data_IF_457382635405
#
_entry.id   IF_457382635405
#
_cell.length_a   1.000
_cell.length_b   1.000
_cell.length_c   1.000
_cell.angle_alpha   90.00
_cell.angle_beta   90.00
_cell.angle_gamma   90.00
#
_symmetry.space_group_name_H-M   'P 1'
#
loop_
_entity.id
_entity.type
_entity.pdbx_description
1 polymer ?
#
# COMPACT_ATOMS: atom_id res chain seq x y z
N UNK A 1 0.35 -19.16 -21.60
CA UNK A 1 -0.54 -20.28 -22.29
C UNK A 1 -0.74 -19.21 -23.51
N UNK A 2 -2.05 -18.18 -23.10
CA UNK A 2 -2.63 -17.54 -24.23
C UNK A 2 -2.17 -17.26 -25.20
N UNK A 3 -0.92 -16.14 -25.05
CA UNK A 3 -0.38 -15.63 -26.34
C UNK A 3 0.37 -16.47 -27.10
N UNK A 4 0.50 -17.88 -26.63
CA UNK A 4 1.07 -19.15 -27.60
C UNK A 4 -0.22 -19.36 -28.18
N UNK A 5 -1.02 -19.69 -28.12
CA UNK A 5 -2.25 -20.21 -28.57
C UNK A 5 -2.89 -19.45 -29.87
N UNK A 6 -2.57 -18.25 -29.52
CA UNK A 6 -2.37 -16.58 -30.72
C UNK A 6 -1.96 -17.62 -32.33
N UNK A 7 -0.89 -17.79 -32.37
CA UNK A 7 -0.14 -18.15 -33.41
C UNK A 7 -0.82 -19.47 -33.90
N UNK A 8 -1.26 -20.63 -33.13
CA UNK A 8 -1.56 -21.81 -33.39
C UNK A 8 -3.01 -21.70 -33.81
N UNK A 9 -3.81 -20.55 -33.51
CA UNK A 9 -4.95 -20.23 -33.94
C UNK A 9 -4.83 -20.16 -35.29
N UNK A 10 -3.85 -19.06 -35.94
CA UNK A 10 -3.59 -19.20 -37.51
C UNK A 10 -3.34 -20.21 -37.95
N UNK A 11 -2.83 -20.97 -37.62
CA UNK A 11 -2.56 -22.35 -38.26
C UNK A 11 -3.49 -23.04 -38.44
N UNK A 12 -4.41 -23.18 -37.59
CA UNK A 12 -5.64 -23.79 -37.20
C UNK A 12 -6.55 -23.32 -38.32
N UNK A 13 -6.63 -22.37 -38.41
CA UNK A 13 -7.47 -21.74 -39.60
C UNK A 13 -7.46 -21.66 -41.00
N UNK A 14 -5.64 -21.57 -41.38
CA UNK A 14 -5.28 -22.67 -42.45
C UNK A 14 -5.67 -23.39 -42.66
N UNK A 15 -5.45 -24.56 -41.64
CA UNK A 15 -6.19 -26.05 -42.49
C UNK A 15 -7.38 -25.85 -42.12
N UNK A 16 -8.31 -25.11 -41.51
CA UNK A 16 -9.66 -25.00 -41.91
C UNK A 16 -9.75 -24.69 -43.11
N UNK A 17 -9.06 -23.39 -43.79
CA UNK A 17 -9.12 -23.02 -45.42
C UNK A 17 -8.64 -24.01 -46.43
N UNK A 18 -7.72 -24.80 -45.80
CA UNK A 18 -7.35 -25.75 -46.99
C UNK A 18 -8.49 -27.44 -46.99
N UNK A 19 -8.95 -27.61 -45.96
CA UNK A 19 -10.01 -28.51 -45.64
C UNK A 19 -11.43 -28.46 -46.29
N UNK A 20 -12.24 -27.17 -45.32
CA UNK A 20 -13.27 -26.94 -45.75
C UNK A 20 -13.43 -25.70 -46.59
N UNK A 21 -12.36 -25.15 -46.84
CA UNK A 21 -13.15 -23.69 -48.22
C UNK A 21 -13.21 -22.90 -47.52
N UNK A 22 -14.69 -22.22 -47.91
CA UNK A 22 -15.51 -21.04 -47.22
C UNK A 22 -15.88 -21.58 -46.09
N UNK A 23 -15.66 -22.56 -45.43
CA UNK A 23 -16.06 -22.55 -43.96
C UNK A 23 -15.26 -22.55 -42.68
N UNK A 24 -14.05 -21.57 -43.48
CA UNK A 24 -13.51 -20.86 -42.51
C UNK A 24 -13.94 -19.05 -41.86
N UNK A 25 -14.57 -18.47 -43.12
CA UNK A 25 -15.25 -17.68 -42.99
C UNK A 25 -15.94 -17.64 -41.61
N UNK A 26 -16.58 -18.64 -41.19
CA UNK A 26 -17.29 -18.86 -39.28
C UNK A 26 -16.29 -18.56 -38.42
N UNK A 27 -15.68 -18.91 -38.55
CA UNK A 27 -14.34 -19.05 -37.07
C UNK A 27 -14.00 -17.23 -37.28
N UNK A 28 -13.45 -17.35 -38.60
CA UNK A 28 -13.22 -15.76 -38.81
C UNK A 28 -13.84 -14.45 -38.47
N UNK A 29 -15.37 -14.56 -38.96
CA UNK A 29 -16.02 -13.61 -38.20
C UNK A 29 -16.57 -13.51 -36.82
N UNK A 30 -16.32 -14.69 -36.13
CA UNK A 30 -16.55 -14.89 -34.96
C UNK A 30 -15.74 -14.72 -33.68
N UNK A 31 -14.31 -14.29 -34.29
CA UNK A 31 -12.87 -14.26 -33.84
C UNK A 31 -13.18 -12.24 -33.44
N UNK A 32 -13.65 -11.53 -34.72
CA UNK A 32 -13.32 -9.88 -34.07
C UNK A 32 -15.07 -9.73 -33.36
N UNK A 33 -15.86 -10.95 -33.75
CA UNK A 33 -17.29 -10.34 -32.87
C UNK A 33 -17.02 -10.81 -31.26
N UNK A 34 -16.52 -11.55 -31.29
CA UNK A 34 -15.94 -12.16 -29.57
C UNK A 34 -15.28 -10.64 -28.90
N UNK A 35 -13.97 -10.16 -29.90
CA UNK A 35 -13.29 -9.39 -29.57
C UNK A 35 -13.97 -7.97 -29.04
N UNK A 36 -15.14 -7.58 -30.13
CA UNK A 36 -15.71 -6.28 -29.76
C UNK A 36 -16.46 -6.31 -28.71
N UNK A 37 -17.15 -7.30 -28.55
CA UNK A 37 -18.30 -7.00 -26.98
C UNK A 37 -16.91 -7.20 -25.60
N UNK A 38 -15.76 -8.24 -25.94
CA UNK A 38 -14.66 -7.92 -24.43
C UNK A 38 -14.24 -6.43 -24.45
N UNK A 39 -13.71 -5.82 -25.65
CA UNK A 39 -13.69 -4.16 -25.42
C UNK A 39 -14.72 -3.62 -24.97
N UNK A 40 -15.76 -3.67 -25.78
CA UNK A 40 -17.52 -2.94 -25.15
C UNK A 40 -17.37 -3.05 -23.98
N UNK A 41 -17.24 -3.69 -23.08
CA UNK A 41 -17.31 -4.38 -21.46
C UNK A 41 -16.37 -3.75 -20.59
N UNK A 42 -15.06 -3.57 -21.52
CA UNK A 42 -13.50 -3.03 -20.56
C UNK A 42 -13.79 -1.52 -19.60
N UNK A 43 -14.38 -0.82 -20.48
CA UNK A 43 -14.43 0.45 -19.58
C UNK A 43 -15.39 0.47 -18.22
N UNK A 44 -16.83 0.07 -18.62
CA UNK A 44 -17.73 -0.56 -17.08
C UNK A 44 -17.03 -1.30 -16.33
N UNK A 45 -16.35 -2.18 -16.75
CA UNK A 45 -15.70 -3.43 -15.88
C UNK A 45 -14.89 -2.14 -14.94
N UNK A 46 -13.52 -1.84 -15.66
CA UNK A 46 -12.67 -1.13 -15.31
C UNK A 46 -13.30 0.01 -13.99
N UNK A 47 -14.24 0.82 -14.81
CA UNK A 47 -14.51 1.93 -13.63
C UNK A 47 -15.38 1.11 -12.14
N UNK A 48 -15.84 -0.44 -12.55
CA UNK A 48 -16.54 -0.91 -11.74
C UNK A 48 -15.02 -1.43 -10.47
N UNK A 49 -14.60 -1.90 -11.09
CA UNK A 49 -13.36 -2.43 -10.41
C UNK A 49 -12.42 -1.33 -9.41
N UNK A 50 -11.86 -0.55 -10.24
CA UNK A 50 -11.36 1.39 -9.38
C UNK A 50 -12.16 1.13 -8.11
N UNK A 51 -13.73 1.51 -8.43
CA UNK A 51 -14.88 1.70 -7.43
C UNK A 51 -14.79 0.93 -6.04
N UNK A 52 -14.45 -0.48 -6.43
CA UNK A 52 -14.55 -1.68 -5.41
C UNK A 52 -12.93 -1.71 -4.46
N UNK A 53 -12.23 -1.34 -5.45
CA UNK A 53 -10.89 -1.25 -4.74
C UNK A 53 -10.52 -0.11 -3.86
N UNK A 54 -11.58 1.47 -4.14
CA UNK A 54 -11.25 2.22 -3.45
C UNK A 54 -12.36 2.16 -1.68
N UNK A 55 -13.41 1.42 -2.05
CA UNK A 55 -14.39 1.33 -1.16
C UNK A 55 -13.86 0.18 -0.61
N UNK A 56 -13.11 -0.93 -0.57
CA UNK A 56 -12.66 -2.14 -0.55
C UNK A 56 -10.94 -1.53 0.68
N UNK A 57 -10.65 -0.33 0.09
CA UNK A 57 -9.59 0.09 1.63
C UNK A 57 -10.37 0.86 2.29
N UNK A 58 -11.38 1.92 1.75
CA UNK A 58 -12.02 2.60 2.97
C UNK A 58 -12.57 1.24 4.01
N UNK A 59 -13.31 0.35 3.40
CA UNK A 59 -13.75 -0.59 4.39
C UNK A 59 -12.38 -0.96 5.62
N UNK A 60 -11.22 -1.19 4.71
CA UNK A 60 -10.30 -2.16 5.86
C UNK A 60 -9.79 -0.78 6.23
N UNK A 61 -9.64 0.54 6.32
CA UNK A 61 -9.33 1.58 7.19
C UNK A 61 -10.44 1.94 8.56
N UNK A 62 -11.84 1.75 8.08
CA UNK A 62 -12.47 2.12 9.12
C UNK A 62 -12.35 1.09 9.73
N UNK A 63 -12.25 -0.82 9.65
CA UNK A 63 -12.54 -1.75 10.62
C UNK A 63 -10.70 -1.47 11.23
N UNK A 64 -9.72 -0.87 10.74
CA UNK A 64 -8.41 -0.60 11.52
C UNK A 64 -8.83 0.80 12.64
N UNK A 65 -9.64 1.43 12.39
CA UNK A 65 -9.74 2.32 13.28
C UNK A 65 -10.33 1.99 14.26
N UNK A 66 -11.55 1.32 14.05
CA UNK A 66 -12.63 1.01 15.15
C UNK A 66 -12.21 0.30 15.78
N UNK A 67 -11.42 -0.70 15.57
CA UNK A 67 -10.53 -1.63 16.16
C UNK A 67 -9.36 -1.02 17.66
N UNK A 68 -8.71 -0.32 16.50
CA UNK A 68 -7.68 0.74 17.52
C UNK A 68 -8.00 1.78 18.56
N UNK A 69 -9.41 1.89 18.23
CA UNK A 69 -10.14 2.80 19.23
C UNK A 69 -11.73 2.53 19.65
N UNK A 70 -11.22 0.78 19.67
CA UNK A 70 -12.09 0.07 20.42
C UNK A 70 -12.84 0.44 21.78
N UNK A 71 -11.88 1.06 23.33
CA UNK A 71 -12.10 1.72 24.27
C UNK A 71 -12.72 2.88 24.04
N UNK A 72 -12.55 3.76 23.14
CA UNK A 72 -13.53 4.81 22.87
C UNK A 72 -15.30 4.36 22.13
N UNK A 73 -14.68 3.78 20.95
CA UNK A 73 -16.31 2.82 21.01
C UNK A 73 -16.93 2.81 22.00
N UNK A 74 -16.29 1.93 23.10
CA UNK A 74 -17.05 1.54 24.51
C UNK A 74 -17.56 2.30 25.05
N UNK A 75 -16.70 3.13 25.31
CA UNK A 75 -17.19 4.02 26.48
C UNK A 75 -18.17 5.01 25.99
N UNK A 76 -18.65 5.49 24.79
CA UNK A 76 -18.76 6.02 24.27
C UNK A 76 -20.23 5.79 23.54
N UNK A 77 -20.68 4.39 23.78
CA UNK A 77 -22.05 3.68 23.82
C UNK A 77 -22.10 3.62 22.02
N UNK A 78 -20.85 3.61 20.62
CA UNK A 78 -21.41 3.95 19.31
C UNK A 78 -20.70 3.05 18.48
N UNK A 79 -21.17 1.69 19.25
CA UNK A 79 -21.07 0.03 18.41
C UNK A 79 -22.08 0.09 17.23
N UNK A 80 -23.45 0.66 17.76
CA UNK A 80 -24.22 0.35 16.62
C UNK A 80 -24.17 1.44 15.29
N UNK A 81 -23.90 2.75 15.95
CA UNK A 81 -23.19 3.71 14.97
C UNK A 81 -22.24 3.57 13.81
N UNK A 82 -21.55 2.56 14.59
CA UNK A 82 -20.13 1.95 13.64
C UNK A 82 -20.44 0.87 12.82
N UNK A 83 -20.75 0.11 12.82
CA UNK A 83 -21.85 -1.08 12.95
C UNK A 83 -23.03 -1.28 11.62
N UNK A 84 -23.64 -0.04 11.95
CA UNK A 84 -24.34 0.66 10.89
C UNK A 84 -23.58 1.58 9.65
N UNK A 85 -22.45 2.14 9.68
CA UNK A 85 -21.44 3.15 8.82
C UNK A 85 -20.86 1.77 7.85
N UNK A 86 -20.13 0.70 8.88
CA UNK A 86 -19.64 -0.68 7.88
C UNK A 86 -20.51 -1.32 7.60
N UNK A 87 -21.82 -1.72 8.04
CA UNK A 87 -22.53 -2.46 6.81
C UNK A 87 -23.46 -1.42 5.42
N UNK A 88 -23.37 -0.11 5.72
CA UNK A 88 -23.75 0.22 4.61
C UNK A 88 -22.08 0.35 3.31
N UNK A 89 -21.15 0.56 4.13
CA UNK A 89 -20.06 0.75 3.29
C UNK A 89 -19.83 -1.16 2.28
N UNK A 90 -20.19 -2.24 3.33
CA UNK A 90 -20.16 -3.31 2.73
C UNK A 90 -21.34 -3.65 1.58
N UNK A 91 -22.41 -2.98 2.16
CA UNK A 91 -23.80 -3.31 1.45
C UNK A 91 -23.51 -2.51 0.01
N UNK A 92 -22.86 -0.96 0.00
CA UNK A 92 -22.49 -0.97 -1.22
C UNK A 92 -21.57 -1.69 -2.11
N UNK A 93 -20.23 -1.70 -1.34
CA UNK A 93 -18.90 -2.82 -1.78
C UNK A 93 -19.40 -4.19 -2.57
N UNK A 94 -20.60 -5.01 -1.81
CA UNK A 94 -21.33 -5.84 -2.66
C UNK A 94 -22.01 -5.65 -3.90
N UNK A 95 -22.73 -4.49 -3.42
CA UNK A 95 -23.04 -4.27 -4.68
C UNK A 95 -22.46 -4.53 -6.11
N UNK A 96 -21.15 -3.54 -5.83
CA UNK A 96 -20.35 -3.40 -6.71
C UNK A 96 -19.45 -4.61 -7.82
N UNK A 97 -19.00 -5.80 -6.21
CA UNK A 97 -18.47 -6.49 -6.84
C UNK A 97 -19.50 -7.53 -7.20
N UNK A 98 -20.85 -7.50 -6.65
CA UNK A 98 -21.79 -8.54 -7.92
C UNK A 98 -22.02 -7.86 -9.64
N UNK A 99 -21.82 -6.16 -9.38
CA UNK A 99 -21.92 -6.14 -10.78
C UNK A 99 -20.63 -6.32 -11.72
N UNK A 100 -19.23 -6.71 -10.49
CA UNK A 100 -17.71 -7.02 -11.65
C UNK A 100 -18.53 -8.30 -12.19
N UNK A 101 -18.93 -9.24 -11.13
CA UNK A 101 -19.29 -10.57 -11.75
C UNK A 101 -20.29 -10.58 -12.62
N UNK A 102 -21.56 -9.97 -12.24
CA UNK A 102 -22.26 -9.81 -13.71
C UNK A 102 -21.51 -9.38 -15.10
N UNK A 103 -20.69 -8.36 -15.40
CA UNK A 103 -20.14 -8.10 -16.66
C UNK A 103 -18.95 -8.90 -16.56
N UNK A 104 -18.91 -9.55 -16.13
CA UNK A 104 -17.54 -10.52 -16.82
C UNK A 104 -18.01 -12.15 -16.66
N UNK A 105 -19.15 -12.21 -16.66
CA UNK A 105 -19.93 -13.48 -16.50
C UNK A 105 -20.65 -13.19 -18.13
N UNK A 106 -21.32 -12.00 -18.09
CA UNK A 106 -21.48 -11.16 -19.50
C UNK A 106 -20.94 -11.46 -20.49
N UNK A 107 -19.37 -10.81 -20.13
CA UNK A 107 -18.40 -10.84 -21.50
C UNK A 107 -18.14 -12.57 -21.60
N UNK A 108 -17.68 -13.12 -20.58
CA UNK A 108 -17.65 -14.73 -20.81
C UNK A 108 -18.88 -15.62 -21.47
N UNK A 109 -19.98 -15.55 -21.00
CA UNK A 109 -20.94 -16.17 -21.82
C UNK A 109 -21.19 -16.16 -23.23
N UNK A 110 -21.38 -14.08 -23.30
CA UNK A 110 -21.13 -13.83 -24.60
C UNK A 110 -20.40 -14.63 -25.84
N UNK A 111 -19.28 -14.49 -25.23
CA UNK A 111 -18.22 -15.63 -26.06
C UNK A 111 -18.47 -16.48 -26.38
N UNK A 112 -19.09 -17.62 -25.13
CA UNK A 112 -19.41 -18.72 -25.60
C UNK A 112 -20.31 -19.17 -26.07
N UNK A 113 -21.41 -18.40 -26.10
CA UNK A 113 -22.22 -18.20 -26.96
C UNK A 113 -22.01 -18.17 -28.52
N UNK A 114 -21.56 -17.12 -28.56
CA UNK A 114 -20.73 -17.12 -30.47
C UNK A 114 -19.96 -18.49 -30.55
N UNK A 115 -19.03 -18.97 -29.75
CA UNK A 115 -18.45 -19.93 -30.23
C UNK A 115 -19.60 -21.20 -30.38
N UNK A 116 -20.67 -21.38 -29.85
CA UNK A 116 -21.69 -22.28 -30.20
C UNK A 116 -22.02 -22.24 -31.04
N UNK A 117 -22.72 -21.20 -31.45
CA UNK A 117 -23.50 -20.44 -32.80
C UNK A 117 -22.52 -20.90 -33.89
N UNK A 118 -21.11 -20.52 -33.79
CA UNK A 118 -20.52 -20.73 -35.06
C UNK A 118 -20.33 -22.21 -34.98
N UNK A 119 -20.49 -23.43 -33.96
CA UNK A 119 -20.55 -24.03 -34.22
C UNK A 119 -21.71 -24.74 -35.05
N UNK A 120 -22.86 -24.18 -34.86
CA UNK A 120 -23.84 -24.50 -35.24
C UNK A 120 -23.59 -24.31 -37.22
N UNK A 121 -23.30 -22.99 -37.13
CA UNK A 121 -23.18 -22.85 -38.81
C UNK A 121 -22.36 -23.56 -39.28
N UNK A 122 -21.14 -24.05 -39.14
CA UNK A 122 -20.29 -25.14 -39.33
C UNK A 122 -20.69 -26.07 -40.01
N UNK A 123 -21.50 -26.32 -38.69
CA UNK A 123 -22.42 -27.97 -39.31
C UNK A 123 -23.45 -27.83 -40.50
N UNK A 124 -24.33 -26.79 -40.20
CA UNK A 124 -25.37 -26.28 -40.92
C UNK A 124 -24.81 -26.22 -42.42
N UNK A 125 -23.87 -25.15 -42.62
CA UNK A 125 -22.87 -24.85 -44.23
C UNK A 125 -22.32 -26.04 -44.49
N UNK A 126 -21.86 -26.94 -43.48
CA UNK A 126 -20.98 -27.98 -44.09
C UNK A 126 -21.85 -29.23 -44.55
N UNK A 127 -23.27 -29.50 -44.16
CA UNK A 127 -24.05 -30.30 -44.65
C UNK A 127 -24.00 -29.74 -46.12
N UNK A 128 -24.33 -28.40 -46.12
CA UNK A 128 -25.06 -28.03 -47.51
C UNK A 128 -23.58 -28.14 -48.42
N UNK A 129 -22.51 -28.14 -48.03
CA UNK A 129 -21.27 -28.12 -48.88
C UNK A 129 -20.92 -29.65 -49.16
N UNK A 130 -21.65 -31.25 -48.53
CA UNK A 130 -21.55 -32.28 -48.52
C UNK A 130 -22.00 -32.57 -49.65
N UNK A 131 -23.67 -32.05 -49.85
CA UNK A 131 -24.66 -32.44 -50.80
C UNK A 131 -23.95 -31.63 -52.02
N UNK A 132 -23.23 -30.64 -51.81
CA UNK A 132 -22.89 -29.90 -53.28
C UNK A 132 -21.55 -30.74 -53.72
N UNK A 133 -21.46 -31.56 -52.79
CA UNK A 133 -19.94 -32.47 -53.39
C UNK A 133 -18.75 -32.35 -53.39
N UNK A 134 -18.48 -31.26 -52.31
CA UNK A 134 -17.38 -30.23 -52.23
C UNK A 134 -16.75 -30.51 -50.96
N UNK A 135 -17.46 -31.08 -50.02
CA UNK A 135 -16.81 -31.60 -49.04
C UNK A 135 -17.39 -32.90 -48.80
N UNK A 136 -16.09 -33.43 -47.61
CA UNK A 136 -16.50 -34.96 -47.28
C UNK A 136 -16.99 -34.94 -45.92
N UNK A 137 -17.72 -36.11 -45.65
CA UNK A 137 -17.76 -36.06 -44.01
C UNK A 137 -17.32 -36.22 -43.07
N UNK A 138 -15.64 -36.92 -43.33
CA UNK A 138 -14.42 -36.33 -42.39
C UNK A 138 -13.74 -34.74 -42.38
N UNK A 139 -13.88 -34.63 -43.02
CA UNK A 139 -13.39 -32.93 -43.59
C UNK A 139 -14.63 -32.06 -42.74
N UNK A 140 -15.67 -32.52 -42.81
CA UNK A 140 -16.40 -31.94 -41.94
C UNK A 140 -16.48 -31.61 -40.44
N UNK A 141 -16.30 -33.18 -39.98
CA UNK A 141 -16.14 -33.43 -38.77
C UNK A 141 -14.88 -32.66 -37.97
N UNK A 142 -13.76 -32.94 -39.28
CA UNK A 142 -11.98 -32.22 -39.10
C UNK A 142 -12.48 -30.82 -38.74
N UNK A 143 -13.17 -29.70 -39.96
CA UNK A 143 -13.23 -28.67 -39.69
C UNK A 143 -13.97 -28.27 -38.35
N UNK A 144 -15.12 -28.67 -37.67
CA UNK A 144 -15.80 -28.84 -36.55
C UNK A 144 -14.58 -28.95 -35.22
N UNK A 145 -14.34 -29.56 -35.14
CA UNK A 145 -13.35 -30.26 -34.19
C UNK A 145 -12.05 -28.79 -33.89
N UNK A 146 -11.67 -28.41 -35.25
CA UNK A 146 -10.55 -27.58 -35.51
C UNK A 146 -11.33 -26.23 -35.18
N UNK A 147 -12.49 -25.85 -35.20
CA UNK A 147 -13.13 -24.64 -35.32
C UNK A 147 -13.63 -24.11 -33.85
N UNK A 148 -13.71 -25.42 -32.93
CA UNK A 148 -13.86 -25.56 -31.53
C UNK A 148 -12.49 -25.27 -30.67
N UNK A 149 -11.18 -25.72 -31.34
CA UNK A 149 -9.97 -25.33 -30.71
C UNK A 149 -9.57 -23.73 -31.28
N UNK A 150 -9.46 -23.39 -32.44
CA UNK A 150 -9.18 -22.35 -33.13
C UNK A 150 -10.21 -20.92 -32.26
N UNK A 151 -11.21 -21.41 -31.86
CA UNK A 151 -12.18 -20.26 -30.53
C UNK A 151 -12.09 -20.22 -29.36
N UNK A 152 -11.43 -21.62 -28.60
CA UNK A 152 -11.17 -21.68 -27.03
C UNK A 152 -10.62 -20.67 -26.72
N UNK A 153 -9.20 -20.24 -27.63
CA UNK A 153 -8.56 -19.25 -26.70
C UNK A 153 -9.72 -17.87 -26.37
N UNK A 154 -10.13 -17.51 -26.93
CA UNK A 154 -11.36 -16.25 -26.97
C UNK A 154 -11.73 -16.34 -25.60
N UNK A 155 -12.26 -17.52 -25.24
CA UNK A 155 -13.10 -17.49 -23.68
C UNK A 155 -11.63 -17.15 -22.79
N UNK A 156 -10.58 -17.74 -22.76
CA UNK A 156 -9.71 -17.51 -22.12
C UNK A 156 -9.31 -15.92 -21.74
N UNK A 157 -9.08 -15.22 -23.23
CA UNK A 157 -8.83 -14.15 -23.14
C UNK A 157 -9.51 -12.85 -22.44
N UNK A 158 -10.75 -13.25 -22.83
CA UNK A 158 -12.11 -12.62 -21.82
C UNK A 158 -11.46 -12.60 -20.13
N UNK A 159 -11.22 -13.35 -19.61
CA UNK A 159 -10.71 -13.65 -18.21
C UNK A 159 -9.77 -13.58 -18.05
N UNK A 160 -8.33 -12.98 -19.34
CA UNK A 160 -6.99 -12.74 -18.80
C UNK A 160 -7.34 -10.94 -19.36
N UNK A 161 -8.41 -10.53 -19.82
CA UNK A 161 -8.42 -9.05 -19.61
C UNK A 161 -9.08 -8.50 -19.05
N UNK A 162 -10.01 -9.31 -18.11
CA UNK A 162 -10.29 -9.11 -16.40
C UNK A 162 -8.99 -8.84 -15.72
N UNK A 163 -8.30 -10.09 -15.54
CA UNK A 163 -7.01 -10.00 -14.90
C UNK A 163 -6.05 -8.72 -14.78
N UNK A 164 -5.77 -8.90 -16.00
CA UNK A 164 -4.88 -7.37 -16.55
C UNK A 164 -5.49 -6.44 -15.96
N UNK A 165 -6.50 -5.81 -16.08
CA UNK A 165 -6.92 -4.59 -15.88
C UNK A 165 -7.07 -4.64 -14.18
N UNK A 166 -7.19 -5.71 -13.52
CA UNK A 166 -6.89 -5.70 -11.66
C UNK A 166 -5.29 -5.75 -11.80
N UNK A 167 -4.92 -6.34 -12.90
CA UNK A 167 -3.15 -5.94 -12.01
C UNK A 167 -2.89 -4.32 -12.79
N UNK A 168 -2.93 -4.02 -13.24
CA UNK A 168 -3.09 -2.52 -14.15
C UNK A 168 -3.62 -1.33 -13.23
N UNK A 169 -4.74 -1.63 -12.47
CA UNK A 169 -5.18 -0.57 -11.07
C UNK A 169 -4.40 -0.68 -10.29
N UNK A 170 -3.81 -2.18 -9.23
CA UNK A 170 -2.20 -2.29 -8.83
C UNK A 170 -1.85 -1.73 -9.27
N UNK A 171 -1.16 -1.59 -10.35
CA UNK A 171 0.05 -1.20 -10.91
C UNK A 171 0.46 -0.08 -10.14
N UNK A 172 -0.70 0.83 -10.91
CA UNK A 172 -0.61 2.06 -10.41
C UNK A 172 -1.02 2.74 -9.25
N UNK A 173 -1.36 1.86 -8.32
CA UNK A 173 -1.79 2.49 -6.81
C UNK A 173 0.18 2.09 -5.96
N UNK A 174 0.98 0.60 -6.72
CA UNK A 174 2.24 0.93 -6.47
C UNK A 174 3.08 2.04 -7.26
N UNK A 175 2.83 2.40 -8.22
CA UNK A 175 3.43 3.25 -8.43
C UNK A 175 3.57 4.52 -7.96
N UNK A 176 1.97 4.53 -7.77
CA UNK A 176 2.12 6.30 -6.97
C UNK A 176 2.63 6.21 -5.67
N UNK A 177 3.17 4.84 -4.93
CA UNK A 177 3.94 4.73 -3.32
C UNK A 177 5.25 4.71 -4.07
N UNK A 178 5.80 4.70 -4.87
CA UNK A 178 6.60 4.62 -5.43
C UNK A 178 7.35 5.97 -5.92
N UNK A 179 6.25 6.67 -6.33
CA UNK A 179 6.44 8.34 -6.23
C UNK A 179 6.54 9.28 -5.04
N UNK A 180 5.91 8.69 -4.09
CA UNK A 180 6.00 9.59 -2.34
C UNK A 180 7.26 10.15 -2.41
N UNK A 181 7.62 11.16 -2.17
CA UNK A 181 8.85 11.80 -1.61
C UNK A 181 9.56 10.97 -0.64
N UNK A 182 11.08 10.46 -1.09
CA UNK A 182 11.50 10.08 0.24
C UNK A 182 12.22 10.85 0.71
N UNK A 183 12.33 10.35 2.26
CA UNK A 183 12.86 10.91 3.29
C UNK A 183 14.48 11.58 2.92
N UNK A 184 15.19 10.32 2.64
CA UNK A 184 16.47 10.10 1.92
C UNK A 184 16.88 10.44 0.48
N UNK A 185 17.44 11.54 -0.35
CA UNK A 185 17.54 11.08 -1.29
C UNK A 185 18.73 10.65 -1.48
N UNK A 186 19.05 9.57 -2.66
CA UNK A 186 20.07 8.31 -2.55
C UNK A 186 21.37 9.54 -3.45
N UNK A 187 20.83 10.61 -4.14
CA UNK A 187 21.40 11.37 -5.85
C UNK A 187 22.05 12.46 -4.56
N UNK A 188 22.17 12.91 -3.63
CA UNK A 188 22.82 13.59 -2.97
C UNK A 188 23.72 13.18 -1.85
N UNK A 189 25.29 13.34 -1.85
CA UNK A 189 25.71 12.94 -1.12
C UNK A 189 25.46 13.71 0.41
N UNK A 190 24.50 13.72 1.38
CA UNK A 190 24.76 14.48 2.60
C UNK A 190 25.70 14.63 3.46
N UNK A 191 26.21 15.56 4.41
CA UNK A 191 27.52 15.76 4.98
C UNK A 191 27.13 14.58 6.18
N UNK A 192 28.03 13.61 6.18
CA UNK A 192 28.53 12.63 7.55
C UNK A 192 29.11 13.50 8.94
N UNK A 193 28.41 13.50 9.76
CA UNK A 193 28.76 14.05 11.15
C UNK A 193 28.70 13.13 12.38
N UNK A 194 29.66 12.41 12.40
CA UNK A 194 29.90 11.18 13.48
C UNK A 194 29.32 11.95 15.03
N UNK A 195 29.60 13.11 15.15
CA UNK A 195 29.49 13.59 16.48
C UNK A 195 29.00 15.07 16.37
N UNK A 196 27.82 15.34 16.85
CA UNK A 196 27.51 16.60 17.18
C UNK A 196 27.51 16.98 18.03
N UNK A 197 27.80 18.48 18.74
CA UNK A 197 28.22 19.16 19.44
C UNK A 197 26.79 19.77 20.97
N UNK A 198 25.89 19.90 19.64
CA UNK A 198 24.64 20.13 19.89
C UNK A 198 24.02 21.41 20.04
N UNK A 199 25.33 22.72 18.90
CA UNK A 199 25.03 23.88 18.90
C UNK A 199 23.41 23.84 17.90
N UNK A 200 22.39 24.85 17.72
CA UNK A 200 21.14 24.87 17.67
C UNK A 200 20.62 26.39 16.65
N UNK A 201 20.70 26.25 16.03
CA UNK A 201 19.80 27.80 15.64
C UNK A 201 18.98 27.62 14.49
N UNK A 202 17.81 28.56 15.00
CA UNK A 202 16.72 28.46 14.04
C UNK A 202 16.58 30.31 13.61
N UNK A 203 16.58 30.24 12.15
CA UNK A 203 16.67 31.45 11.35
C UNK A 203 15.19 31.73 10.94
N UNK A 204 14.57 32.75 11.00
CA UNK A 204 13.64 32.90 10.80
C UNK A 204 12.57 31.60 10.16
N UNK A 205 12.21 30.75 10.96
CA UNK A 205 12.06 29.04 11.06
C UNK A 205 10.41 29.84 10.35
N UNK A 206 9.61 29.44 9.22
CA UNK A 206 8.54 29.24 9.39
C UNK A 206 7.49 27.76 8.50
N UNK A 207 6.66 27.42 9.18
CA UNK A 207 6.43 26.15 9.34
C UNK A 207 4.76 25.12 9.71
N UNK A 208 4.50 24.43 8.84
CA UNK A 208 2.83 24.28 8.41
C UNK A 208 3.40 22.81 8.01
N UNK A 209 2.17 22.16 8.86
CA UNK A 209 1.89 20.58 8.41
C UNK A 209 1.40 20.45 7.47
N UNK A 210 1.55 19.51 6.67
CA UNK A 210 1.15 18.89 5.22
C UNK A 210 -0.23 18.62 5.25
N UNK A 211 -0.71 18.92 4.57
CA UNK A 211 -2.45 19.64 4.58
C UNK A 211 -3.31 20.25 5.30
N UNK A 212 -2.11 21.23 5.80
CA UNK A 212 -2.71 22.30 6.52
C UNK A 212 -2.76 23.85 6.10
N UNK A 213 -3.59 24.37 6.07
CA UNK A 213 -3.52 25.71 5.74
C UNK A 213 -2.77 26.86 6.90
N UNK A 214 -2.81 26.37 8.30
CA UNK A 214 -1.91 27.56 8.83
C UNK A 214 -1.07 26.88 9.57
N UNK A 215 0.50 27.88 9.75
CA UNK A 215 1.05 28.02 10.24
C UNK A 215 1.22 27.42 11.75
N UNK A 216 2.21 26.30 11.70
CA UNK A 216 2.27 25.75 13.38
C UNK A 216 3.51 26.51 14.30
N UNK A 217 4.49 26.91 13.29
CA UNK A 217 5.57 27.88 13.60
C UNK A 217 5.61 29.27 12.43
N UNK A 218 5.69 30.25 12.89
CA UNK A 218 5.64 31.86 12.29
C UNK A 218 7.24 32.37 12.87
N UNK A 219 8.04 32.79 11.72
CA UNK A 219 8.95 33.94 12.16
C UNK A 219 9.96 33.07 13.54
N UNK A 220 10.18 32.27 13.28
CA UNK A 220 10.66 31.48 14.83
C UNK A 220 12.14 31.90 14.39
N UNK A 221 12.79 32.29 15.67
CA UNK A 221 14.18 32.75 15.77
C UNK A 221 14.58 32.07 17.15
N UNK A 222 15.73 31.51 17.47
CA UNK A 222 16.22 30.77 18.94
C UNK A 222 17.58 30.27 18.46
N UNK A 223 18.28 30.92 19.42
CA UNK A 223 20.08 30.44 19.48
C UNK A 223 20.18 29.35 20.72
N UNK A 224 20.64 27.84 20.78
CA UNK A 224 20.78 27.33 21.90
C UNK A 224 22.48 27.32 21.53
N UNK A 225 22.97 27.37 22.72
CA UNK A 225 24.49 26.66 22.52
C UNK A 225 24.81 25.49 23.23
N UNK A 226 25.82 24.69 23.19
CA UNK A 226 26.31 23.15 23.29
C UNK A 226 26.18 23.45 25.03
N UNK A 227 25.34 22.18 25.46
CA UNK A 227 25.66 22.30 27.04
C UNK A 227 24.40 23.15 27.55
N UNK A 228 23.66 24.09 26.71
CA UNK A 228 22.43 24.50 27.47
C UNK A 228 21.23 24.15 27.30
N UNK A 229 20.81 24.04 28.68
CA UNK A 229 19.62 23.56 29.27
C UNK A 229 18.23 24.97 29.05
N UNK A 230 17.29 24.45 27.84
CA UNK A 230 16.49 25.55 27.34
C UNK A 230 15.08 25.01 27.78
N UNK A 231 14.05 25.67 28.54
CA UNK A 231 12.77 25.37 28.65
C UNK A 231 11.99 26.10 28.11
N UNK A 232 11.25 25.27 27.09
CA UNK A 232 10.39 25.81 26.50
C UNK A 232 8.76 25.87 26.90
N UNK A 233 8.06 27.20 27.56
CA UNK A 233 6.85 27.59 27.93
C UNK A 233 5.75 28.09 26.34
N UNK A 234 4.30 27.72 26.62
CA UNK A 234 3.14 27.98 26.50
C UNK A 234 2.15 27.69 26.29
N UNK A 235 0.91 28.25 25.50
CA UNK A 235 -0.10 27.52 25.54
C UNK A 235 -0.56 26.34 24.65
N UNK A 236 -1.34 24.96 24.77
CA UNK A 236 -1.38 24.12 23.99
C UNK A 236 -1.79 24.50 22.52
N UNK A 237 -1.21 24.19 21.71
CA UNK A 237 -0.64 24.37 20.04
C UNK A 237 -0.29 25.65 19.63
N UNK A 238 0.75 25.83 21.16
CA UNK A 238 1.73 26.88 20.36
C UNK A 238 2.89 26.97 19.71
N UNK A 239 3.35 25.32 19.51
CA UNK A 239 3.93 24.92 18.49
C UNK A 239 5.30 24.35 19.00
N UNK A 240 5.67 24.25 20.15
CA UNK A 240 6.35 23.48 21.19
C UNK A 240 6.90 22.14 20.49
N UNK A 241 5.89 20.95 20.90
CA UNK A 241 6.22 19.78 19.69
C UNK A 241 6.57 19.95 18.56
N UNK A 242 6.25 20.92 17.91
CA UNK A 242 6.90 21.24 16.20
C UNK A 242 8.32 21.76 16.55
N UNK A 243 8.78 22.23 17.33
CA UNK A 243 10.15 22.73 17.20
C UNK A 243 10.95 21.48 17.34
N UNK A 244 10.29 20.69 18.48
CA UNK A 244 10.91 19.47 18.52
C UNK A 244 11.43 18.18 17.46
N UNK A 245 10.13 18.56 16.81
CA UNK A 245 10.03 17.50 15.42
C UNK A 245 10.94 17.97 14.28
N UNK A 246 10.81 19.37 14.06
CA UNK A 246 12.07 19.80 12.91
C UNK A 246 13.61 19.54 13.75
N UNK A 247 13.66 19.85 14.88
CA UNK A 247 14.99 19.39 15.45
C UNK A 247 15.33 18.40 15.00
N UNK A 248 14.62 16.88 15.20
CA UNK A 248 14.84 15.58 14.88
C UNK A 248 14.64 15.21 13.05
N UNK A 249 14.83 16.20 12.36
CA UNK A 249 14.45 15.91 11.01
C UNK A 249 13.36 15.30 11.06
N UNK A 250 12.43 15.48 11.79
CA UNK A 250 10.82 14.50 11.29
C UNK A 250 9.98 15.20 9.89
N UNK A 251 10.11 17.04 10.31
CA UNK A 251 10.06 18.07 8.44
C UNK A 251 10.98 18.82 8.76
N UNK A 252 10.88 19.50 7.50
CA UNK A 252 11.54 20.14 7.54
C UNK A 252 11.10 21.79 7.10
N UNK A 253 11.71 22.67 7.17
CA UNK A 253 11.02 24.63 7.49
C UNK A 253 10.46 24.46 6.16
N UNK A 254 9.37 25.34 6.03
CA UNK A 254 9.02 26.12 4.69
C UNK A 254 9.91 27.21 4.00
N UNK A 255 10.32 28.36 5.23
CA UNK A 255 10.90 29.46 4.99
C UNK A 255 11.81 28.96 5.82
N UNK A 256 13.33 30.11 5.73
CA UNK A 256 14.18 29.67 6.86
C UNK A 256 15.05 28.73 7.13
N UNK A 257 15.57 28.51 7.92
CA UNK A 257 17.35 27.50 7.97
C UNK A 257 17.20 27.30 9.21
N UNK A 258 17.20 25.72 10.15
CA UNK A 258 17.62 25.60 10.76
C UNK A 258 19.22 25.01 10.93
N UNK A 259 19.28 25.30 11.69
CA UNK A 259 21.20 25.28 11.36
C UNK A 259 21.78 24.20 12.87
N UNK A 260 22.60 23.02 12.51
CA UNK A 260 22.78 21.84 13.58
C UNK A 260 24.56 22.04 13.89
N UNK A 261 25.42 22.63 14.95
CA UNK A 261 26.70 23.01 14.73
C UNK A 261 27.32 23.74 13.39
N UNK A 262 26.36 24.73 13.13
CA UNK A 262 26.23 25.84 12.00
C UNK A 262 26.16 24.98 10.38
N UNK A 263 25.66 23.73 10.42
CA UNK A 263 25.46 23.28 9.76
C UNK A 263 23.63 23.12 9.35
N UNK A 264 23.24 23.50 7.95
CA UNK A 264 21.57 23.38 7.93
C UNK A 264 21.56 21.72 7.70
N UNK A 265 20.01 21.66 8.20
CA UNK A 265 19.98 20.36 8.66
C UNK A 265 19.84 19.45 7.42
N UNK A 266 19.04 20.45 6.59
CA UNK A 266 18.91 19.70 5.27
C UNK A 266 20.08 18.64 4.54
N UNK A 267 21.11 19.27 5.11
CA UNK A 267 22.71 19.39 4.40
C UNK A 267 23.33 17.98 5.44
N UNK A 268 22.43 17.90 6.57
CA UNK A 268 23.28 16.63 7.58
C UNK A 268 22.12 15.32 7.04
N UNK A 269 23.26 14.56 6.82
CA UNK A 269 22.64 12.79 6.68
C UNK A 269 21.52 12.57 8.34
N UNK A 270 20.20 12.40 8.05
CA UNK A 270 18.93 12.35 8.68
C UNK A 270 19.11 11.17 9.68
N UNK A 271 19.87 9.92 9.41
CA UNK A 271 20.60 9.12 10.52
C UNK A 271 21.44 9.70 11.57
N UNK A 272 22.12 10.08 11.08
CA UNK A 272 23.72 10.72 11.64
C UNK A 272 22.79 11.58 12.57
N UNK A 273 22.06 12.60 12.40
CA UNK A 273 21.97 13.66 12.91
C UNK A 273 20.77 13.12 14.51
N UNK A 274 19.81 11.97 14.02
CA UNK A 274 18.63 11.23 14.90
C UNK A 274 19.87 10.29 15.66
N UNK A 275 20.83 9.56 15.44
CA UNK A 275 22.12 8.97 16.36
C UNK A 275 22.92 9.97 17.46
N UNK A 276 22.91 11.52 17.01
CA UNK A 276 22.80 12.29 18.29
C UNK A 276 22.21 12.99 18.69
N UNK A 277 20.78 12.95 18.82
CA UNK A 277 19.66 13.40 19.34
C UNK A 277 19.00 12.72 19.76
N UNK A 278 18.35 12.37 21.68
CA UNK A 278 17.58 11.90 22.02
C UNK A 278 16.38 11.90 22.38
N UNK A 279 15.54 11.89 21.29
CA UNK A 279 14.04 12.11 21.71
C UNK A 279 12.86 11.58 22.51
N UNK A 280 12.28 12.07 23.35
CA UNK A 280 11.53 11.90 24.24
C UNK A 280 10.09 12.39 23.67
N UNK A 281 8.96 11.97 22.82
CA UNK A 281 7.71 12.08 22.29
C UNK A 281 6.79 12.16 23.57
N UNK A 282 5.77 13.05 23.12
CA UNK A 282 4.76 13.01 24.33
C UNK A 282 3.98 11.88 24.43
N UNK A 283 3.67 11.20 23.00
CA UNK A 283 3.07 10.14 23.06
C UNK A 283 3.97 9.12 22.54
N UNK A 284 4.26 8.40 23.82
CA UNK A 284 5.13 7.27 23.60
C UNK A 284 5.09 5.87 22.81
N UNK A 285 5.32 5.63 22.05
CA UNK A 285 5.17 4.15 21.34
C UNK A 285 6.58 3.16 21.65
N UNK A 286 6.10 2.02 21.92
CA UNK A 286 7.17 1.15 22.32
C UNK A 286 6.78 0.29 21.05
N UNK A 287 8.21 -0.43 20.41
CA UNK A 287 7.88 -1.65 19.68
C UNK A 287 7.92 -2.98 20.24
N UNK A 288 6.89 -4.12 19.43
CA UNK A 288 6.51 -5.11 20.23
C UNK A 288 8.23 -5.97 20.18
N UNK A 289 8.30 -6.42 21.15
CA UNK A 289 9.80 -7.26 21.91
C UNK A 289 10.07 -6.80 23.24
N UNK A 290 11.06 -7.49 23.70
CA UNK A 290 12.10 -7.13 24.82
C UNK A 290 11.54 -6.13 25.60
N UNK A 291 12.24 -5.42 26.46
CA UNK A 291 12.07 -4.24 27.29
C UNK A 291 13.87 -3.69 27.01
N UNK A 292 14.41 -4.98 26.62
CA UNK A 292 16.12 -4.76 26.40
C UNK A 292 15.77 -4.26 24.60
N UNK A 293 15.02 -4.90 24.01
CA UNK A 293 15.23 -4.75 22.59
C UNK A 293 14.91 -2.99 22.36
N UNK A 294 13.80 -2.85 23.22
CA UNK A 294 12.90 -1.42 23.21
C UNK A 294 14.42 -0.23 23.66
N UNK A 295 14.81 -0.67 24.66
CA UNK A 295 16.04 0.45 25.23
C UNK A 295 17.10 0.40 24.30
N UNK A 296 17.53 -0.74 23.52
CA UNK A 296 18.71 -0.42 22.43
C UNK A 296 18.27 0.21 21.66
N UNK A 297 17.16 0.49 21.29
CA UNK A 297 16.02 0.35 19.76
C UNK A 297 17.33 1.55 19.25
N UNK A 298 17.41 2.23 18.07
CA UNK A 298 18.05 3.34 18.03
C UNK A 298 19.53 3.47 18.19
N UNK A 299 19.88 2.66 19.16
CA UNK A 299 21.47 2.70 19.80
C UNK A 299 22.51 2.26 19.32
N UNK A 300 23.82 2.33 18.42
CA UNK A 300 24.87 2.37 17.61
C UNK A 300 25.77 1.11 18.24
N UNK A 301 26.02 1.23 19.63
CA UNK A 301 27.17 0.30 20.43
C UNK A 301 26.53 0.45 21.76
N UNK A 302 26.20 -0.49 22.31
CA UNK A 302 25.48 -0.56 23.41
C UNK A 302 26.11 -1.75 24.32
N UNK A 303 26.76 -1.79 25.56
CA UNK A 303 26.98 -3.04 26.32
C UNK A 303 25.96 -3.31 27.31
N UNK A 304 25.63 -4.21 27.86
CA UNK A 304 24.52 -3.97 28.95
C UNK A 304 25.03 -3.11 30.27
N UNK A 305 26.12 -3.38 30.74
CA UNK A 305 25.98 -1.82 31.35
C UNK A 305 25.99 -0.80 31.53
N UNK A 306 25.90 -0.17 30.18
CA UNK A 306 25.05 1.16 29.58
C UNK A 306 23.84 1.15 29.89
N UNK A 307 23.10 -0.07 29.34
CA UNK A 307 21.90 -0.25 29.45
C UNK A 307 21.06 -0.25 30.99
N UNK A 308 22.22 -1.01 31.85
CA UNK A 308 21.78 -0.93 33.59
C UNK A 308 22.15 0.35 34.28
N UNK A 309 22.93 1.44 33.34
CA UNK A 309 22.83 2.54 33.96
C UNK A 309 21.70 3.53 33.55
N UNK A 310 21.53 3.58 32.23
CA UNK A 310 20.45 3.96 31.87
C UNK A 310 19.12 4.06 32.22
N UNK A 311 18.79 2.42 32.68
CA UNK A 311 17.59 1.71 33.61
C UNK A 311 17.25 2.53 34.84
N UNK A 312 18.50 2.86 35.06
CA UNK A 312 18.55 3.00 36.57
C UNK A 312 18.49 4.30 36.64
N UNK A 313 19.25 5.14 35.95
CA UNK A 313 18.84 7.25 35.84
C UNK A 313 17.13 7.26 35.61
N UNK A 314 16.82 6.48 34.45
CA UNK A 314 15.40 6.78 33.81
C UNK A 314 14.17 5.71 34.78
N UNK A 315 14.53 5.25 35.62
CA UNK A 315 13.84 4.42 37.10
C UNK A 315 13.31 3.10 36.16
N UNK A 316 13.83 2.35 35.16
CA UNK A 316 13.38 1.32 34.07
C UNK A 316 13.64 0.21 35.51
N UNK A 317 14.70 0.40 35.78
CA UNK A 317 15.58 -0.67 36.69
C UNK A 317 14.37 -1.38 37.87
N UNK A 318 14.21 -0.62 38.56
CA UNK A 318 13.17 -0.24 39.44
C UNK A 318 11.83 -1.63 39.62
N UNK A 319 11.24 -1.22 38.07
CA UNK A 319 10.03 -2.04 37.93
C UNK A 319 10.42 -3.42 37.24
N UNK A 320 11.75 -3.09 36.53
CA UNK A 320 12.61 -4.44 35.78
C UNK A 320 12.92 -5.41 36.81
N UNK A 321 13.92 -5.41 37.60
CA UNK A 321 13.85 -5.69 38.81
C UNK A 321 12.99 -6.63 39.58
N UNK A 322 12.12 -6.11 40.02
CA UNK A 322 10.52 -6.88 40.09
C UNK A 322 9.79 -7.97 39.53
N UNK A 323 10.09 -8.20 38.08
CA UNK A 323 9.25 -8.70 37.20
C UNK A 323 10.14 -9.89 37.05
N UNK A 324 9.67 -11.47 36.68
CA UNK A 324 10.58 -12.42 36.71
C UNK A 324 11.33 -12.46 35.63
N UNK A 325 11.34 -12.00 34.57
CA UNK A 325 12.07 -11.68 33.56
C UNK A 325 12.91 -11.17 33.49
N UNK A 326 12.65 -9.57 33.89
CA UNK A 326 13.96 -8.75 34.18
C UNK A 326 13.54 -8.13 33.13
N UNK A 327 15.25 -7.52 32.42
CA UNK A 327 14.59 -6.92 31.20
C UNK A 327 14.41 -7.79 29.91
N UNK A 328 13.66 -8.63 29.70
CA UNK A 328 13.89 -9.77 28.61
C UNK A 328 11.63 -9.48 28.74
N UNK A 329 10.97 -9.03 29.68
CA UNK A 329 9.99 -9.11 29.77
C UNK A 329 9.27 -8.20 28.39
N UNK A 330 8.52 -8.95 28.27
CA UNK A 330 7.68 -8.78 26.76
C UNK A 330 6.71 -7.63 26.96
N UNK A 331 6.97 -6.12 26.12
CA UNK A 331 6.34 -4.94 26.36
C UNK A 331 4.93 -4.81 25.56
N UNK A 332 4.97 -5.89 24.68
CA UNK A 332 3.26 -6.02 24.19
C UNK A 332 3.66 -4.63 22.96
N UNK A 333 2.67 -5.09 21.93
CA UNK A 333 2.46 -4.17 20.87
C UNK A 333 1.93 -2.42 21.35
N UNK A 334 2.05 -1.84 21.08
CA UNK A 334 2.72 -0.74 21.44
C UNK A 334 2.83 -0.17 22.95
N UNK A 335 3.35 -1.03 23.87
CA UNK A 335 3.73 -1.46 24.93
C UNK A 335 2.81 -1.17 25.88
N UNK A 336 1.54 -2.01 25.51
CA UNK A 336 0.32 -2.30 26.18
C UNK A 336 0.33 -3.19 27.62
N UNK A 337 1.86 -4.33 27.71
CA UNK A 337 2.28 -4.22 29.00
C UNK A 337 2.63 -3.68 30.24
N UNK A 338 2.64 -2.57 29.86
CA UNK A 338 3.49 -1.38 30.70
C UNK A 338 2.64 -0.09 30.87
N UNK A 339 2.55 0.38 32.27
CA UNK A 339 1.56 1.51 32.21
C UNK A 339 2.30 2.99 31.58
N UNK A 340 1.25 4.00 31.88
CA UNK A 340 2.24 5.01 31.43
C UNK A 340 3.49 5.80 31.26
N UNK A 341 3.36 5.52 32.72
CA UNK A 341 4.85 5.85 33.43
C UNK A 341 6.24 5.01 33.02
N UNK A 342 5.54 3.90 33.19
CA UNK A 342 6.85 2.90 32.49
C UNK A 342 6.94 3.03 31.25
N UNK A 343 6.47 3.51 30.55
CA UNK A 343 6.83 3.23 28.92
C UNK A 343 7.25 4.86 28.97
N UNK A 344 6.95 6.14 29.73
CA UNK A 344 8.06 6.99 29.99
C UNK A 344 8.94 7.27 29.99
N UNK A 345 9.66 6.07 31.59
CA UNK A 345 11.16 5.43 32.01
C UNK A 345 11.76 5.05 30.45
N UNK A 346 11.12 4.05 30.05
CA UNK A 346 11.68 3.04 28.57
C UNK A 346 12.13 4.27 27.84
N UNK A 347 11.06 5.51 27.35
CA UNK A 347 11.51 6.45 26.33
C UNK A 347 12.92 7.36 26.45
N UNK A 348 12.76 7.46 27.91
CA UNK A 348 13.63 8.35 28.59
C UNK A 348 14.94 7.41 28.61
N UNK A 349 15.34 6.19 28.90
CA UNK A 349 16.28 5.56 28.87
C UNK A 349 16.70 5.16 27.56
N UNK A 350 16.03 5.31 26.65
CA UNK A 350 16.19 4.61 25.37
C UNK A 350 16.96 6.54 24.91
N UNK A 351 16.45 7.31 25.50
CA UNK A 351 17.56 9.12 24.52
C UNK A 351 18.79 8.73 25.37
N UNK A 352 18.56 8.09 26.69
CA UNK A 352 20.06 8.66 27.28
C UNK A 352 20.98 7.78 26.58
N UNK A 353 20.78 6.84 25.82
CA UNK A 353 21.90 5.76 25.17
C UNK A 353 22.51 6.14 24.11
N UNK A 354 21.41 7.38 23.17
CA UNK A 354 22.06 8.10 22.33
C UNK A 354 22.78 9.03 22.63
#
# INVERSE_FOLDING_TARGET
>A
TSLIDLPFTLIILLVIALLGGHLVWIPIVAFPLALGIGHLLQKPLTATLERTMALGAERQSSLIETLSGLDAVKVNNAESERQYQWEQTIGTLSRLELRVKILSGLAMNITLLIQQLAGVAMICFGVYMIIDGNLSMGGLVACYMLSGRALGPLAQLSGLLTRYQQAKVTMVSVDQMMELPQERNFEERPLSRQVLQGAMEFRNVDFTYPNQQTLALKNINLVVRPGERIGIIGRSGSGKSSLAKLLVGLYQPDEGSLLVDGVDIRQIDVSELRYNIGYVAQDIQLLAGTLRDNLISGARYVDDEMVLQAGELAGVHEFARLHPQGYELQVGERGQNLSGGQRQNVALARALLL
#
